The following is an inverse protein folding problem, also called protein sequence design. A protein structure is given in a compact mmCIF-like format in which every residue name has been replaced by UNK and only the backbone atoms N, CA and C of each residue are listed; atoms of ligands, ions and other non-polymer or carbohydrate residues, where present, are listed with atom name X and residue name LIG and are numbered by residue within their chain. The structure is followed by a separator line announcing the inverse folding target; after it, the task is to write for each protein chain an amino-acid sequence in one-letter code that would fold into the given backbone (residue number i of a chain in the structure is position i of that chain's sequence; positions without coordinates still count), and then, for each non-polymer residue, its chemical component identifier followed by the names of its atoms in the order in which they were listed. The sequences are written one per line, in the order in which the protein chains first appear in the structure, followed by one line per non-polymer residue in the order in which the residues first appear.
data_IF_817505620798
#
_entry.id   IF_817505620798
#
_cell.length_a   1.000
_cell.length_b   1.000
_cell.length_c   1.000
_cell.angle_alpha   90.00
_cell.angle_beta   90.00
_cell.angle_gamma   90.00
#
_symmetry.space_group_name_H-M   'P 1'
#
loop_
_entity.id
_entity.type
_entity.pdbx_description
1 polymer ?
#
# COMPACT_ATOMS: atom_id res chain seq x y z
N UNK A 1 30.95 -21.34 19.88
CA UNK A 1 30.65 -23.02 20.32
C UNK A 1 30.02 -22.68 21.73
N UNK A 2 28.94 -24.03 21.27
CA UNK A 2 28.12 -24.48 22.65
C UNK A 2 28.49 -24.24 23.91
N UNK A 3 27.00 -23.58 24.53
CA UNK A 3 25.61 -24.63 24.79
C UNK A 3 25.22 -24.01 25.68
N UNK A 4 23.69 -23.74 25.57
CA UNK A 4 22.74 -24.37 27.53
C UNK A 4 23.05 -24.38 28.85
N UNK A 5 22.43 -23.79 29.41
CA UNK A 5 20.73 -23.84 29.55
C UNK A 5 20.29 -23.04 30.58
N UNK A 6 19.40 -22.67 30.75
CA UNK A 6 18.19 -22.20 31.38
C UNK A 6 18.39 -21.71 33.09
N UNK A 7 17.19 -21.00 32.83
CA UNK A 7 15.78 -20.58 34.02
C UNK A 7 15.40 -19.09 33.82
N UNK A 8 14.52 -19.24 33.67
CA UNK A 8 12.90 -18.74 34.20
C UNK A 8 13.24 -17.04 33.93
N UNK A 9 12.48 -15.96 32.82
CA UNK A 9 11.96 -14.69 33.71
C UNK A 9 10.35 -14.70 32.36
N UNK A 10 9.16 -14.83 33.36
CA UNK A 10 8.00 -14.69 32.51
C UNK A 10 8.04 -13.16 32.17
N UNK A 11 7.68 -13.35 30.54
CA UNK A 11 7.50 -11.94 30.24
C UNK A 11 6.39 -12.16 28.83
N UNK A 12 5.19 -11.07 28.91
CA UNK A 12 4.12 -11.53 27.85
C UNK A 12 4.69 -10.84 26.72
N UNK A 13 4.51 -11.48 25.43
CA UNK A 13 4.76 -11.03 24.07
C UNK A 13 3.70 -12.05 23.25
N UNK A 14 2.73 -11.71 23.10
CA UNK A 14 2.44 -12.87 21.68
C UNK A 14 2.62 -12.07 20.18
N UNK A 15 3.97 -12.06 19.64
CA UNK A 15 4.11 -11.67 18.48
C UNK A 15 3.46 -12.62 17.60
N UNK A 16 2.69 -13.06 16.85
CA UNK A 16 2.26 -14.24 16.17
C UNK A 16 2.70 -13.85 14.60
N UNK A 17 4.06 -14.44 14.76
CA UNK A 17 4.54 -14.57 13.17
C UNK A 17 3.10 -14.61 12.34
N UNK A 18 3.17 -14.40 10.79
CA UNK A 18 2.66 -13.94 9.43
C UNK A 18 2.68 -15.18 9.08
N UNK A 19 1.73 -15.85 10.03
CA UNK A 19 1.34 -17.51 9.08
C UNK A 19 1.25 -17.57 7.69
N UNK A 20 1.97 -17.20 6.59
CA UNK A 20 1.61 -17.26 5.23
C UNK A 20 1.01 -18.59 5.09
N UNK A 21 -0.10 -19.09 5.06
CA UNK A 21 -0.94 -21.09 4.77
C UNK A 21 -0.71 -21.02 3.35
N UNK A 22 0.07 -22.90 3.53
CA UNK A 22 0.51 -23.55 2.66
C UNK A 22 -1.28 -23.01 1.38
N UNK A 23 -0.65 -22.37 0.28
CA UNK A 23 -1.94 -21.64 -0.33
C UNK A 23 -1.91 -22.63 -1.90
N UNK A 24 -1.13 -23.88 -2.10
CA UNK A 24 -1.15 -24.51 -3.65
C UNK A 24 -2.34 -25.00 -4.06
N UNK A 25 -3.16 -25.59 -2.96
CA UNK A 25 -4.39 -25.75 -3.33
C UNK A 25 -5.38 -24.72 -3.71
N UNK A 26 -5.28 -23.31 -3.60
CA UNK A 26 -5.85 -22.87 -3.67
C UNK A 26 -6.27 -22.23 -5.55
N UNK A 27 -5.08 -22.68 -5.86
CA UNK A 27 -4.38 -22.12 -7.39
C UNK A 27 -4.79 -23.73 -8.24
N UNK A 28 -5.26 -24.76 -7.60
CA UNK A 28 -5.95 -25.96 -8.39
C UNK A 28 -7.09 -25.61 -8.88
N UNK A 29 -7.34 -25.87 -10.47
CA UNK A 29 -8.76 -25.55 -11.05
C UNK A 29 -9.85 -27.05 -10.60
N UNK A 30 -10.45 -26.67 -10.00
CA UNK A 30 -12.03 -27.37 -9.81
C UNK A 30 -13.40 -26.96 -10.17
N UNK A 31 -13.16 -27.07 -11.96
CA UNK A 31 -14.31 -26.64 -12.96
C UNK A 31 -15.50 -27.20 -11.99
N UNK A 32 -15.76 -28.29 -11.58
CA UNK A 32 -17.11 -28.91 -11.13
C UNK A 32 -17.46 -28.47 -10.10
N UNK A 33 -16.79 -28.25 -9.00
CA UNK A 33 -17.22 -26.85 -7.83
C UNK A 33 -17.98 -26.10 -8.67
N UNK A 34 -17.32 -25.19 -9.12
CA UNK A 34 -17.29 -24.11 -9.49
C UNK A 34 -18.49 -23.99 -10.49
N UNK A 35 -18.92 -24.88 -11.02
CA UNK A 35 -20.15 -25.09 -12.11
C UNK A 35 -20.98 -25.33 -11.30
N UNK A 36 -21.01 -26.45 -10.42
CA UNK A 36 -21.78 -26.15 -9.31
C UNK A 36 -21.99 -24.91 -8.67
N UNK A 37 -21.42 -24.28 -7.95
CA UNK A 37 -21.96 -23.37 -7.48
C UNK A 37 -22.76 -22.10 -7.99
N UNK A 38 -22.06 -21.97 -9.19
CA UNK A 38 -22.63 -21.01 -10.04
C UNK A 38 -24.18 -21.56 -10.50
N UNK A 39 -24.69 -23.00 -10.91
CA UNK A 39 -25.79 -23.44 -10.75
C UNK A 39 -26.46 -23.40 -9.81
N UNK A 40 -26.12 -23.25 -8.24
CA UNK A 40 -26.79 -22.69 -6.91
C UNK A 40 -27.32 -21.79 -6.79
N UNK A 41 -26.13 -20.93 -7.18
CA UNK A 41 -26.01 -18.93 -6.98
C UNK A 41 -26.58 -19.11 -5.64
N UNK A 42 -25.85 -19.51 -4.06
CA UNK A 42 -26.40 -19.53 -2.79
C UNK A 42 -26.70 -18.00 -2.50
N UNK A 43 -26.00 -17.23 -3.11
CA UNK A 43 -25.69 -15.62 -2.85
C UNK A 43 -26.90 -15.30 -2.94
N UNK A 44 -27.41 -15.41 -4.07
CA UNK A 44 -29.13 -15.07 -4.33
C UNK A 44 -30.29 -15.17 -2.89
N UNK A 45 -30.11 -15.83 -2.09
CA UNK A 45 -31.09 -16.40 -0.99
C UNK A 45 -30.47 -15.19 0.28
N UNK A 46 -29.23 -14.76 0.55
CA UNK A 46 -28.18 -14.14 1.31
C UNK A 46 -27.61 -13.29 1.23
N UNK A 47 -27.83 -11.66 1.34
CA UNK A 47 -27.24 -10.81 0.68
C UNK A 47 -25.53 -10.82 1.54
N UNK A 48 -25.77 -11.10 2.56
CA UNK A 48 -24.24 -11.25 2.62
C UNK A 48 -23.47 -12.58 3.09
N UNK A 49 -23.82 -13.06 1.91
CA UNK A 49 -23.55 -14.74 1.83
C UNK A 49 -22.19 -14.67 1.93
N UNK A 50 -21.23 -13.87 1.23
CA UNK A 50 -19.56 -13.20 0.90
C UNK A 50 -19.10 -12.84 2.21
N UNK A 51 -17.91 -13.26 2.91
CA UNK A 51 -17.81 -12.44 3.98
C UNK A 51 -16.26 -11.61 3.88
N UNK A 52 -15.54 -12.96 2.80
CA UNK A 52 -14.05 -13.04 2.96
C UNK A 52 -13.79 -12.96 1.13
N UNK A 53 -12.52 -12.26 1.51
CA UNK A 53 -11.77 -12.32 0.09
C UNK A 53 -9.99 -12.79 0.22
N UNK A 54 -9.29 -13.98 -0.41
CA UNK A 54 -8.53 -14.29 -0.42
C UNK A 54 -7.65 -13.96 -1.32
N UNK A 55 -6.69 -13.26 -1.29
CA UNK A 55 -6.18 -12.34 -2.59
C UNK A 55 -4.86 -12.95 -2.66
N UNK A 56 -4.21 -13.59 -3.60
CA UNK A 56 -3.13 -13.75 -4.11
C UNK A 56 -1.63 -12.72 -4.07
N UNK A 57 -0.61 -12.89 -3.21
CA UNK A 57 0.67 -12.12 -3.19
C UNK A 57 0.74 -11.30 -4.58
N UNK A 58 0.62 -12.73 -5.55
CA UNK A 58 1.47 -11.91 -7.34
C UNK A 58 -0.08 -10.49 -7.45
N UNK A 59 -1.21 -11.32 -6.90
CA UNK A 59 -2.23 -9.95 -7.83
C UNK A 59 -2.20 -8.72 -6.72
N UNK A 60 -2.13 -9.03 -5.39
CA UNK A 60 -1.43 -7.65 -4.74
C UNK A 60 -0.31 -6.45 -4.77
N UNK A 61 1.08 -7.57 -5.72
CA UNK A 61 1.79 -6.38 -6.29
C UNK A 61 1.28 -5.86 -7.44
N UNK A 62 0.62 -6.78 -8.01
CA UNK A 62 0.43 -5.87 -9.23
C UNK A 62 -0.36 -5.17 -9.18
N UNK A 63 -1.67 -5.07 -8.61
CA UNK A 63 -2.47 -4.51 -8.08
C UNK A 63 -1.60 -2.77 -7.66
N UNK A 64 -1.12 -3.10 -6.60
CA UNK A 64 0.19 -1.92 -5.73
C UNK A 64 0.71 -1.04 -6.91
N UNK A 65 1.40 -1.97 -7.55
CA UNK A 65 2.48 -1.26 -8.87
C UNK A 65 1.68 -0.26 -9.54
N UNK A 66 0.39 -1.05 -10.12
CA UNK A 66 -0.43 -0.65 -11.16
C UNK A 66 -1.00 0.89 -10.74
N UNK A 67 -1.35 1.29 -9.25
CA UNK A 67 -1.70 2.00 -8.64
C UNK A 67 -0.81 2.90 -8.14
N UNK A 68 0.28 2.25 -8.22
CA UNK A 68 1.29 3.34 -8.00
C UNK A 68 1.86 4.26 -9.45
N UNK A 69 1.92 3.68 -10.48
CA UNK A 69 2.33 4.14 -11.79
C UNK A 69 0.78 5.12 -12.30
N UNK A 70 -0.15 5.41 -11.61
CA UNK A 70 -1.48 6.22 -12.21
C UNK A 70 -1.10 7.85 -11.29
N UNK A 71 -0.01 7.56 -10.62
CA UNK A 71 0.86 9.20 -10.36
C UNK A 71 -0.34 9.99 -9.59
N UNK A 72 -1.24 9.34 -9.01
CA UNK A 72 -2.42 10.38 -8.41
C UNK A 72 -4.13 10.63 -9.25
N UNK A 73 -3.53 9.83 -10.56
CA UNK A 73 -4.68 9.55 -11.09
C UNK A 73 -5.39 8.10 -10.88
N UNK A 74 -6.51 8.23 -10.85
CA UNK A 74 -7.19 6.91 -10.30
C UNK A 74 -7.07 5.57 -11.57
N UNK A 75 -6.43 4.83 -11.21
CA UNK A 75 -6.39 3.69 -12.63
C UNK A 75 -7.87 2.60 -11.96
N UNK A 76 -8.13 1.29 -12.75
CA UNK A 76 -8.69 0.47 -12.40
C UNK A 76 -8.47 -0.54 -13.28
N UNK A 77 -8.55 -2.23 -13.12
CA UNK A 77 -8.23 -3.32 -13.35
C UNK A 77 -9.29 -4.28 -13.24
N UNK A 78 -9.25 -5.21 -14.43
CA UNK A 78 -9.99 -6.53 -13.26
C UNK A 78 -9.48 -7.44 -12.75
N UNK A 79 -10.05 -8.86 -11.72
CA UNK A 79 -9.56 -9.48 -11.19
C UNK A 79 -10.22 -10.71 -11.63
N UNK A 80 -9.25 -11.49 -11.26
CA UNK A 80 -9.18 -13.05 -11.91
C UNK A 80 -9.33 -14.00 -11.06
N UNK A 81 -10.74 -15.60 -11.22
CA UNK A 81 -10.08 -15.75 -10.00
C UNK A 81 -11.68 -16.49 -9.81
N UNK A 82 -11.63 -17.13 -8.83
CA UNK A 82 -12.80 -18.20 -8.63
C UNK A 82 -13.44 -17.91 -7.36
N UNK A 83 -15.11 -18.37 -7.81
CA UNK A 83 -15.73 -18.24 -5.79
C UNK A 83 -15.43 -19.41 -5.20
N UNK A 84 -15.52 -19.18 -4.11
CA UNK A 84 -15.08 -20.68 -3.08
C UNK A 84 -15.78 -20.10 -2.11
N UNK A 85 -16.85 -20.87 -1.55
CA UNK A 85 -18.60 -21.26 -0.36
C UNK A 85 -18.82 -19.48 -0.74
N UNK A 86 -17.91 -19.36 0.99
CA UNK A 86 -18.27 -17.85 0.98
C UNK A 86 -17.53 -16.74 1.11
N UNK A 87 -16.08 -17.49 0.23
CA UNK A 87 -14.85 -16.66 0.22
C UNK A 87 -14.55 -16.26 -1.59
N UNK A 88 -14.38 -14.97 -1.97
CA UNK A 88 -13.71 -15.07 -3.40
C UNK A 88 -12.06 -15.15 -3.15
N UNK A 89 -11.73 -16.09 -4.38
CA UNK A 89 -10.36 -16.36 -4.14
C UNK A 89 -9.80 -15.57 -5.79
N UNK A 90 -9.01 -14.75 -5.58
CA UNK A 90 -8.39 -13.75 -6.46
C UNK A 90 -6.95 -14.04 -6.64
N UNK A 91 -6.97 -14.95 -7.93
CA UNK A 91 -5.62 -15.30 -8.49
C UNK A 91 -4.47 -14.59 -9.16
N UNK A 92 -5.36 -13.67 -10.17
CA UNK A 92 -4.89 -13.03 -10.66
C UNK A 92 -5.04 -11.33 -10.83
N UNK A 93 -4.45 -10.47 -11.48
CA UNK A 93 -5.12 -9.59 -11.97
C UNK A 93 -4.40 -8.94 -13.12
N UNK A 94 -5.19 -8.11 -14.13
CA UNK A 94 -4.73 -6.99 -15.37
C UNK A 94 -5.38 -5.57 -15.26
N UNK A 95 -4.30 -5.01 -15.59
CA UNK A 95 -4.40 -3.23 -15.77
C UNK A 95 -5.55 -2.98 -17.30
N UNK A 96 -6.60 -2.09 -16.74
CA UNK A 96 -7.36 -1.90 -18.16
C UNK A 96 -6.41 -0.86 -18.42
N UNK A 97 -6.51 -0.51 -20.08
CA UNK A 97 -6.12 1.02 -20.89
C UNK A 97 -6.49 2.34 -20.27
N UNK A 98 -7.50 2.33 -19.10
CA UNK A 98 -8.45 3.89 -18.89
C UNK A 98 -7.48 4.40 -18.03
N UNK A 99 -7.70 5.39 -17.52
CA UNK A 99 -7.32 6.66 -16.59
C UNK A 99 -8.76 6.58 -15.91
N UNK A 100 -9.18 6.53 -15.13
CA UNK A 100 -10.47 6.31 -13.84
C UNK A 100 -10.61 7.93 -13.86
N UNK A 101 -11.62 8.52 -14.38
CA UNK A 101 -11.91 9.30 -13.53
C UNK A 101 -13.28 9.56 -12.93
N UNK A 102 -13.64 10.21 -11.49
CA UNK A 102 -14.60 10.61 -10.96
C UNK A 102 -15.96 10.88 -11.35
N UNK A 103 -16.24 11.47 -12.71
CA UNK A 103 -17.23 11.58 -13.84
C UNK A 103 -17.35 10.87 -14.71
N UNK A 104 -16.40 10.13 -15.07
CA UNK A 104 -16.85 9.04 -16.39
C UNK A 104 -17.22 7.71 -15.86
N UNK A 105 -18.31 7.24 -15.89
CA UNK A 105 -18.72 6.01 -15.50
C UNK A 105 -18.40 4.66 -16.47
N UNK A 106 -18.43 4.91 -17.72
CA UNK A 106 -18.38 4.34 -19.52
C UNK A 106 -17.00 4.37 -19.66
N UNK A 107 -15.92 4.75 -19.12
CA UNK A 107 -14.42 4.02 -19.77
C UNK A 107 -14.25 2.62 -19.70
N UNK A 108 -15.53 2.18 -19.42
CA UNK A 108 -15.34 0.50 -19.79
C UNK A 108 -15.19 0.47 -21.89
N UNK A 109 -16.33 1.12 -22.31
CA UNK A 109 -16.64 0.90 -23.68
C UNK A 109 -14.94 1.12 -24.22
N UNK A 110 -14.12 1.88 -23.94
CA UNK A 110 -12.94 2.11 -24.95
C UNK A 110 -12.21 0.47 -24.76
N UNK A 111 -12.44 -0.31 -23.27
CA UNK A 111 -11.78 -1.31 -22.67
C UNK A 111 -12.35 -2.42 -23.34
N UNK A 112 -13.55 -2.43 -24.00
CA UNK A 112 -14.02 -3.99 -24.09
C UNK A 112 -13.05 -5.12 -24.89
N UNK A 113 -12.79 -3.73 -26.28
CA UNK A 113 -11.97 -4.52 -27.18
C UNK A 113 -10.48 -5.69 -26.52
N UNK A 114 -9.95 -4.07 -25.50
CA UNK A 114 -8.96 -4.79 -24.72
C UNK A 114 -9.28 -6.28 -23.68
N UNK A 115 -10.46 -6.22 -22.92
CA UNK A 115 -10.94 -7.28 -21.93
C UNK A 115 -10.80 -8.56 -23.10
N UNK A 116 -11.64 -8.48 -24.10
CA UNK A 116 -12.15 -9.89 -24.95
C UNK A 116 -11.06 -10.52 -25.42
N UNK A 117 -9.48 -9.49 -25.85
CA UNK A 117 -8.51 -9.68 -26.28
C UNK A 117 -7.75 -10.45 -25.26
N UNK A 118 -7.37 -9.92 -24.39
CA UNK A 118 -6.86 -10.21 -22.92
C UNK A 118 -7.44 -11.75 -22.00
N UNK A 119 -8.60 -11.53 -22.38
CA UNK A 119 -9.37 -13.07 -21.55
C UNK A 119 -9.25 -14.04 -22.86
N UNK A 120 -9.53 -14.01 -24.67
CA UNK A 120 -9.07 -15.31 -25.47
C UNK A 120 -7.37 -15.45 -25.27
N UNK A 121 -7.07 -14.66 -25.20
CA UNK A 121 -5.15 -14.62 -25.21
C UNK A 121 -5.35 -15.83 -23.73
N UNK A 122 -5.42 -15.08 -22.70
CA UNK A 122 -5.63 -15.57 -21.49
C UNK A 122 -5.62 -17.34 -21.71
N UNK A 123 -7.32 -17.73 -22.33
CA UNK A 123 -7.83 -19.07 -22.51
C UNK A 123 -6.46 -19.38 -23.32
N UNK A 124 -6.14 -19.32 -24.50
CA UNK A 124 -5.45 -19.73 -25.30
C UNK A 124 -3.84 -20.22 -24.59
N UNK A 125 -3.37 -19.61 -23.67
CA UNK A 125 -2.66 -20.13 -22.75
C UNK A 125 -2.63 -21.47 -21.59
N UNK A 126 -3.75 -21.57 -21.74
CA UNK A 126 -4.43 -22.72 -20.77
C UNK A 126 -4.58 -22.12 -19.16
N UNK A 127 -4.70 -20.66 -19.34
CA UNK A 127 -5.08 -19.88 -17.88
C UNK A 127 -6.67 -19.70 -18.17
N UNK A 128 -7.33 -20.81 -17.12
CA UNK A 128 -8.88 -20.79 -17.50
C UNK A 128 -9.78 -20.16 -16.09
N UNK A 129 -9.13 -19.21 -15.23
CA UNK A 129 -9.38 -18.25 -14.59
C UNK A 129 -10.50 -17.35 -15.20
N UNK A 130 -11.67 -17.17 -13.89
CA UNK A 130 -12.55 -16.44 -14.82
C UNK A 130 -12.70 -14.58 -14.24
N UNK A 131 -13.21 -13.69 -14.40
CA UNK A 131 -13.50 -12.73 -14.38
C UNK A 131 -14.31 -12.77 -12.48
N UNK A 132 -14.20 -12.38 -11.72
CA UNK A 132 -14.36 -12.18 -10.96
C UNK A 132 -15.08 -11.04 -10.01
N UNK A 133 -14.39 -9.62 -10.93
CA UNK A 133 -14.64 -8.99 -10.04
C UNK A 133 -13.58 -7.63 -10.94
N UNK A 134 -13.62 -6.41 -9.61
CA UNK A 134 -12.68 -5.35 -11.08
C UNK A 134 -11.75 -4.62 -9.20
N UNK A 135 -10.99 -3.79 -9.65
CA UNK A 135 -10.36 -3.05 -8.73
C UNK A 135 -9.81 -1.93 -9.27
N UNK A 136 -9.88 -0.56 -8.37
CA UNK A 136 -9.65 0.43 -8.90
C UNK A 136 -8.72 1.47 -7.50
N UNK A 137 -7.88 2.40 -7.91
CA UNK A 137 -7.37 2.99 -7.04
C UNK A 137 -7.70 4.12 -6.49
N UNK A 138 -7.93 4.48 -5.02
CA UNK A 138 -8.50 6.14 -4.62
C UNK A 138 -7.40 6.64 -3.97
N UNK A 139 -6.50 7.62 -4.60
CA UNK A 139 -5.14 8.13 -4.49
C UNK A 139 -5.20 9.51 -3.05
N UNK A 140 -4.95 8.83 -1.76
CA UNK A 140 -4.94 9.46 -0.59
C UNK A 140 -6.27 9.69 -0.07
N UNK A 141 -7.29 9.65 -0.16
CA UNK A 141 -8.56 9.47 0.07
C UNK A 141 -9.32 8.29 0.79
N UNK A 142 -8.48 7.59 1.07
CA UNK A 142 -8.86 5.49 1.68
C UNK A 142 -9.86 5.39 0.70
N UNK A 143 -9.95 4.02 1.16
CA UNK A 143 -10.93 2.82 0.76
C UNK A 143 -12.11 2.90 0.88
N UNK A 144 -12.65 3.07 0.32
CA UNK A 144 -14.47 2.82 -0.06
C UNK A 144 -14.62 3.19 -1.17
N UNK A 145 -15.92 3.19 -1.40
CA UNK A 145 -17.14 2.82 -2.44
C UNK A 145 -17.95 4.59 -3.20
N UNK A 146 -17.55 5.18 -3.77
CA UNK A 146 -18.39 6.69 -4.40
C UNK A 146 -19.84 5.92 -4.86
N UNK A 147 -20.57 7.29 -4.67
CA UNK A 147 -21.61 6.73 -5.54
C UNK A 147 -21.54 6.52 -6.98
N UNK A 148 -20.45 6.81 -7.98
CA UNK A 148 -20.59 6.19 -8.73
C UNK A 148 -20.04 4.54 -9.00
N UNK A 149 -18.82 4.26 -8.16
CA UNK A 149 -18.73 3.00 -7.81
C UNK A 149 -19.55 2.07 -6.95
N UNK A 150 -20.22 2.49 -6.28
CA UNK A 150 -21.73 1.72 -5.74
C UNK A 150 -22.97 1.34 -6.81
N UNK A 151 -23.36 2.58 -7.95
CA UNK A 151 -23.64 1.43 -9.08
C UNK A 151 -23.17 1.05 -10.55
N UNK A 152 -21.35 1.14 -10.66
CA UNK A 152 -20.63 0.57 -11.34
C UNK A 152 -20.90 -1.05 -10.61
N UNK A 153 -20.93 -0.63 -9.35
CA UNK A 153 -20.69 -2.70 -8.67
C UNK A 153 -22.14 -3.03 -8.48
N UNK A 154 -22.75 -2.20 -8.52
CA UNK A 154 -24.57 -2.50 -8.99
C UNK A 154 -24.53 -3.32 -10.12
N UNK A 155 -24.73 -2.50 -11.11
CA UNK A 155 -24.13 -2.95 -12.42
C UNK A 155 -23.93 -4.23 -13.09
N UNK A 156 -22.63 -4.67 -12.47
CA UNK A 156 -22.11 -5.88 -12.22
C UNK A 156 -22.31 -7.37 -11.55
N UNK A 157 -22.79 -6.84 -10.27
CA UNK A 157 -23.53 -7.87 -9.28
C UNK A 157 -25.03 -8.37 -10.11
N UNK A 158 -25.55 -7.35 -11.04
CA UNK A 158 -26.49 -7.62 -11.49
C UNK A 158 -26.12 -8.55 -13.09
N UNK A 159 -25.10 -8.34 -13.58
CA UNK A 159 -25.20 -8.83 -14.94
C UNK A 159 -23.77 -10.11 -14.64
N UNK A 160 -23.26 -9.93 -14.01
CA UNK A 160 -21.76 -10.81 -14.08
C UNK A 160 -21.73 -11.49 -12.63
N UNK A 161 -22.74 -11.86 -12.00
CA UNK A 161 -22.52 -12.55 -10.28
C UNK A 161 -22.05 -13.82 -10.72
N UNK A 162 -20.84 -14.00 -9.48
CA UNK A 162 -20.75 -13.07 -8.69
C UNK A 162 -19.61 -12.05 -8.86
N UNK A 163 -19.69 -11.06 -8.16
CA UNK A 163 -18.86 -9.61 -8.38
C UNK A 163 -18.43 -9.32 -7.34
N UNK A 164 -17.02 -8.81 -7.22
CA UNK A 164 -16.22 -7.87 -5.98
C UNK A 164 -15.55 -6.96 -6.48
N UNK A 165 -15.56 -5.72 -6.10
CA UNK A 165 -14.53 -4.79 -5.77
C UNK A 165 -13.96 -4.61 -4.87
N UNK A 166 -12.58 -3.99 -5.51
CA UNK A 166 -11.30 -3.80 -4.39
C UNK A 166 -10.92 -2.41 -5.24
N UNK A 167 -10.92 -1.71 -3.56
CA UNK A 167 -10.19 -0.28 -3.90
C UNK A 167 -8.56 -0.45 -3.08
N UNK A 168 -7.88 0.27 -3.63
CA UNK A 168 -6.15 0.51 -3.19
C UNK A 168 -6.17 1.96 -2.68
N UNK A 169 -5.29 2.84 -1.97
CA UNK A 169 -4.62 3.90 -2.03
C UNK A 169 -3.31 3.79 -1.72
N UNK A 170 -2.89 3.85 -3.00
CA UNK A 170 -0.94 4.03 -3.27
C UNK A 170 -0.52 4.86 -2.23
N UNK A 171 -1.43 5.57 -1.56
CA UNK A 171 -0.56 7.31 -1.12
C UNK A 171 -0.39 7.13 0.34
N UNK A 172 -1.41 6.75 0.75
CA UNK A 172 -1.80 6.11 2.05
C UNK A 172 -0.79 5.00 2.76
N UNK A 173 -0.64 4.43 1.36
CA UNK A 173 0.32 2.69 1.34
C UNK A 173 1.48 3.07 1.68
N UNK A 174 1.96 4.14 0.87
CA UNK A 174 3.42 4.19 0.90
C UNK A 174 3.60 5.33 2.17
N UNK A 175 2.92 6.27 2.79
CA UNK A 175 3.19 7.11 3.78
C UNK A 175 2.84 5.87 5.16
N UNK A 176 2.30 5.33 5.34
CA UNK A 176 1.80 4.06 6.09
C UNK A 176 2.88 3.01 5.92
N UNK A 177 3.45 2.60 5.00
CA UNK A 177 4.53 1.49 5.13
C UNK A 177 3.50 0.30 5.41
N UNK A 178 1.90 0.42 4.92
CA UNK A 178 1.55 -0.93 4.61
C UNK A 178 0.51 -0.64 3.80
N UNK A 179 0.16 -1.98 3.04
CA UNK A 179 -0.93 -1.87 2.20
C UNK A 179 -2.36 -1.24 2.16
N UNK A 180 -2.59 -0.68 1.85
CA UNK A 180 -3.75 -0.05 2.70
C UNK A 180 -4.62 -0.46 1.73
N UNK A 181 -5.88 -1.15 1.52
CA UNK A 181 -7.10 -1.87 0.57
C UNK A 181 -7.70 -2.43 1.69
N UNK A 182 -8.97 -2.20 0.52
CA UNK A 182 -10.12 -2.91 1.02
C UNK A 182 -10.73 -3.59 -0.31
N UNK A 183 -12.08 -4.09 0.47
CA UNK A 183 -12.86 -5.05 -0.71
C UNK A 183 -14.49 -5.09 -0.23
N UNK A 184 -15.21 -4.61 -1.38
CA UNK A 184 -16.68 -4.05 -0.98
C UNK A 184 -17.66 -4.96 -2.04
N UNK A 185 -18.33 -5.06 -1.62
CA UNK A 185 -19.59 -5.45 -1.95
C UNK A 185 -21.39 -4.64 -1.69
N UNK A 186 -22.03 -4.40 -2.90
CA UNK A 186 -23.14 -3.66 -2.76
C UNK A 186 -24.39 -4.62 -1.83
N UNK A 187 -25.03 -4.11 -1.12
CA UNK A 187 -26.34 -4.13 -1.33
C UNK A 187 -27.42 -4.27 -2.14
N UNK A 188 -28.03 -5.18 -2.65
CA UNK A 188 -29.23 -5.16 -3.49
C UNK A 188 -30.54 -3.82 -2.99
N UNK A 189 -30.78 -3.52 -4.08
CA UNK A 189 -31.66 -2.17 -4.03
C UNK A 189 -32.66 -2.22 -2.63
N UNK A 190 -32.83 -3.26 -2.62
CA UNK A 190 -34.28 -3.62 -1.65
C UNK A 190 -34.32 -3.98 -0.35
N UNK A 191 -32.57 -3.85 0.15
CA UNK A 191 -31.98 -4.33 1.11
C UNK A 191 -31.61 -3.10 1.70
N UNK A 192 -32.19 -2.89 3.24
CA UNK A 192 -31.64 -2.21 4.20
C UNK A 192 -31.18 -2.97 5.40
N UNK A 193 -29.34 -2.51 5.30
CA UNK A 193 -28.97 -3.47 6.59
C UNK A 193 -29.07 -3.21 7.66
N UNK A 194 -29.40 -3.73 8.93
CA UNK A 194 -29.12 -3.43 10.11
C UNK A 194 -27.96 -2.14 10.27
N UNK A 195 -28.39 -1.41 11.80
CA UNK A 195 -27.14 -0.11 11.60
C UNK A 195 -25.63 -1.09 11.79
N UNK A 196 -24.86 -0.66 11.29
CA UNK A 196 -23.77 -1.87 11.44
C UNK A 196 -22.92 -0.80 11.69
N UNK A 197 -21.78 -1.07 12.21
CA UNK A 197 -20.36 -0.40 13.13
C UNK A 197 -19.81 0.32 11.71
N UNK A 198 -19.73 1.58 11.20
CA UNK A 198 -18.82 2.19 10.13
C UNK A 198 -17.81 2.23 10.65
N UNK A 199 -16.79 1.51 10.19
CA UNK A 199 -15.05 1.47 10.18
C UNK A 199 -14.91 2.85 10.13
N UNK A 200 -14.66 4.02 10.98
CA UNK A 200 -13.69 4.96 11.16
C UNK A 200 -12.67 5.14 10.06
N UNK A 201 -12.73 5.80 8.65
CA UNK A 201 -11.63 5.89 8.09
C UNK A 201 -11.66 7.78 7.86
N UNK A 202 -10.23 8.12 7.63
CA UNK A 202 -9.86 9.64 7.80
C UNK A 202 -10.50 9.94 5.93
N UNK A 203 -11.36 10.68 6.27
CA UNK A 203 -11.89 11.09 4.77
C UNK A 203 -11.76 12.48 4.42
N UNK A 204 -10.95 13.20 3.11
CA UNK A 204 -11.07 14.60 3.44
C UNK A 204 -12.35 15.10 3.21
N UNK A 205 -12.54 16.27 3.49
CA UNK A 205 -13.40 17.11 3.45
C UNK A 205 -14.33 17.17 1.93
N UNK A 206 -13.71 17.29 1.22
CA UNK A 206 -14.47 16.97 -0.42
C UNK A 206 -15.13 16.19 -1.07
N UNK A 207 -14.97 14.78 0.00
CA UNK A 207 -15.05 13.46 -0.15
C UNK A 207 -15.90 13.10 0.84
N UNK A 208 -16.28 13.78 1.89
CA UNK A 208 -17.60 13.58 3.28
C UNK A 208 -18.88 13.10 3.19
N UNK A 209 -19.67 14.12 2.28
CA UNK A 209 -20.41 14.45 1.87
C UNK A 209 -21.02 12.64 1.00
N UNK A 210 -19.94 12.49 -0.32
CA UNK A 210 -20.70 11.39 -0.64
C UNK A 210 -20.37 10.05 -0.25
N UNK A 211 -19.31 9.99 1.28
CA UNK A 211 -19.24 8.67 1.87
C UNK A 211 -20.23 8.77 2.59
N UNK A 212 -20.79 9.77 3.06
CA UNK A 212 -21.63 9.78 4.44
C UNK A 212 -23.38 9.19 3.67
N UNK A 213 -23.29 9.85 2.48
CA UNK A 213 -24.70 9.56 1.92
C UNK A 213 -24.62 7.73 1.37
N UNK A 214 -23.74 7.23 0.67
CA UNK A 214 -23.41 5.83 0.22
C UNK A 214 -22.95 4.82 1.24
N UNK A 215 -21.76 5.18 2.34
CA UNK A 215 -21.32 4.16 3.02
C UNK A 215 -21.96 3.20 3.82
N UNK A 216 -23.46 3.05 3.41
CA UNK A 216 -24.48 2.00 4.00
C UNK A 216 -25.29 1.12 2.64
N UNK A 217 -24.33 1.61 1.37
CA UNK A 217 -24.67 0.55 0.33
C UNK A 217 -24.22 -0.34 -0.25
N UNK A 218 -23.03 -0.60 0.89
CA UNK A 218 -22.41 -1.25 0.65
C UNK A 218 -21.70 -1.98 2.44
N UNK A 219 -20.77 -3.37 2.41
CA UNK A 219 -20.27 -4.16 3.10
C UNK A 219 -18.90 -4.33 2.89
N UNK A 220 -17.82 -4.54 3.68
CA UNK A 220 -16.64 -4.42 3.92
C UNK A 220 -16.61 -6.19 3.73
N UNK A 221 -15.54 -6.44 3.18
CA UNK A 221 -15.22 -7.83 3.11
C UNK A 221 -13.73 -8.30 4.01
N UNK A 222 -13.65 -9.07 4.32
CA UNK A 222 -11.98 -9.23 5.70
C UNK A 222 -11.42 -9.56 3.96
N UNK A 223 -9.83 -9.43 3.84
CA UNK A 223 -9.07 -9.47 3.31
C UNK A 223 -8.00 -10.37 3.50
N UNK A 224 -7.61 -11.61 3.45
CA UNK A 224 -6.55 -12.65 3.35
C UNK A 224 -5.74 -12.44 2.63
N UNK A 225 -4.55 -12.85 2.82
CA UNK A 225 -3.44 -13.00 1.57
C UNK A 225 -3.10 -15.02 1.35
N UNK A 226 -2.18 -14.88 0.86
CA UNK A 226 -1.86 -16.52 0.33
C UNK A 226 -0.71 -16.24 -0.95
N UNK A 227 -0.26 -17.21 -0.69
CA UNK A 227 1.16 -17.35 -1.82
C UNK A 227 1.28 -18.78 -2.11
N UNK A 228 1.57 -19.39 -3.10
CA UNK A 228 2.48 -20.59 -3.30
C UNK A 228 3.87 -20.79 -2.87
N UNK A 229 3.68 -22.07 -2.42
CA UNK A 229 5.11 -22.55 -1.63
C UNK A 229 6.28 -21.83 -2.63
N UNK A 230 6.41 -21.98 -4.07
CA UNK A 230 7.58 -21.34 -4.43
C UNK A 230 7.95 -20.25 -4.45
N UNK A 231 6.02 -18.96 -4.79
CA UNK A 231 6.21 -17.53 -4.40
C UNK A 231 6.45 -17.17 -2.95
N UNK A 232 6.72 -17.99 -2.07
CA UNK A 232 6.91 -17.64 -0.52
C UNK A 232 8.52 -18.06 -0.90
N UNK A 233 9.25 -18.95 -1.32
CA UNK A 233 10.41 -19.38 -1.39
C UNK A 233 11.53 -17.93 -2.16
N UNK A 234 10.30 -17.31 -3.15
CA UNK A 234 11.34 -16.57 -3.72
C UNK A 234 11.02 -15.28 -3.45
N UNK A 235 10.34 -14.74 -2.53
CA UNK A 235 10.26 -14.09 -1.83
C UNK A 235 11.19 -13.67 -0.48
N UNK A 236 11.26 -15.08 0.30
CA UNK A 236 12.27 -15.00 1.49
C UNK A 236 13.56 -14.49 0.57
N UNK A 237 14.06 -14.99 -0.94
CA UNK A 237 15.58 -14.98 -1.22
C UNK A 237 15.57 -13.61 -1.76
N UNK A 238 14.59 -12.74 -2.31
CA UNK A 238 14.53 -11.08 -2.63
C UNK A 238 14.49 -10.70 -1.62
N UNK A 239 14.08 -10.78 -0.14
CA UNK A 239 14.16 -9.92 0.85
C UNK A 239 15.45 -10.11 1.97
N UNK A 240 16.25 -11.30 1.56
CA UNK A 240 17.67 -11.23 2.04
C UNK A 240 18.55 -10.52 1.01
N UNK A 241 18.22 -10.40 -0.20
CA UNK A 241 18.95 -10.22 -1.08
C UNK A 241 18.85 -8.41 -1.14
N UNK A 242 17.74 -7.96 -1.17
CA UNK A 242 17.28 -6.61 -1.14
C UNK A 242 17.26 -6.05 0.31
N UNK A 243 17.21 -6.65 1.46
CA UNK A 243 17.32 -5.78 2.75
C UNK A 243 18.02 -4.27 2.67
N UNK A 244 19.09 -4.20 1.67
CA UNK A 244 19.80 -3.28 1.67
C UNK A 244 18.68 -1.85 1.23
N UNK A 245 17.77 -1.98 0.23
CA UNK A 245 16.70 -1.51 -0.36
C UNK A 245 15.80 -0.91 0.66
N UNK A 246 15.83 -1.53 2.00
CA UNK A 246 14.72 -1.19 3.11
C UNK A 246 15.19 -0.21 3.60
N UNK A 247 16.68 -0.14 3.53
CA UNK A 247 17.71 0.29 4.66
C UNK A 247 17.89 2.20 3.72
N UNK A 248 17.88 1.94 2.51
CA UNK A 248 18.85 2.68 1.96
C UNK A 248 17.34 3.43 1.07
N UNK A 249 15.89 3.16 0.99
CA UNK A 249 14.84 4.29 0.81
C UNK A 249 14.35 5.26 1.33
N UNK A 250 14.53 6.52 0.93
CA UNK A 250 13.94 8.01 0.80
C UNK A 250 12.98 7.64 0.70
N UNK A 251 11.26 7.94 1.62
CA UNK A 251 10.03 8.50 1.45
C UNK A 251 10.02 9.57 1.38
N UNK A 252 11.13 10.56 1.84
CA UNK A 252 10.66 12.31 2.26
C UNK A 252 10.40 12.86 1.04
N UNK A 253 10.61 12.78 0.12
CA UNK A 253 9.67 13.55 -1.13
C UNK A 253 8.28 12.98 -1.15
N UNK A 254 7.88 11.84 -1.69
CA UNK A 254 6.87 11.58 -2.05
C UNK A 254 5.41 11.97 -0.50
N UNK A 255 6.13 11.70 0.47
CA UNK A 255 5.27 11.73 1.61
C UNK A 255 4.90 12.93 1.93
N UNK A 256 5.57 14.22 1.12
CA UNK A 256 5.85 15.81 1.57
C UNK A 256 4.58 16.30 0.79
N UNK A 257 4.66 15.47 -0.92
CA UNK A 257 3.51 16.14 -1.19
C UNK A 257 1.77 15.83 -0.59
N UNK A 258 1.70 14.60 -0.01
CA UNK A 258 0.50 13.89 0.40
C UNK A 258 0.04 14.23 1.72
N UNK A 259 1.29 14.89 2.74
CA UNK A 259 1.46 15.21 3.80
C UNK A 259 1.14 16.78 4.19
N UNK A 260 1.34 17.25 3.28
CA UNK A 260 1.14 18.81 2.84
C UNK A 260 -0.62 18.76 2.29
N UNK A 261 -0.99 17.75 1.60
CA UNK A 261 -2.70 17.83 0.70
C UNK A 261 -3.32 17.50 2.48
N UNK A 262 -2.57 16.56 3.19
CA UNK A 262 -3.64 16.29 4.25
C UNK A 262 -3.56 17.37 5.13
N UNK A 263 -2.81 18.12 5.92
CA UNK A 263 -2.57 19.32 6.55
C UNK A 263 -3.45 20.36 6.24
N UNK A 264 -3.42 20.66 4.82
CA UNK A 264 -4.41 21.96 3.97
C UNK A 264 -6.29 21.19 4.36
N UNK A 265 -6.11 19.78 4.37
CA UNK A 265 -7.74 19.33 4.18
C UNK A 265 -7.84 19.60 6.09
N UNK A 266 -7.00 19.44 6.74
CA UNK A 266 -7.53 19.63 8.34
C UNK A 266 -7.19 20.86 9.13
N UNK A 267 -6.45 21.66 8.11
CA UNK A 267 -7.11 23.33 8.26
C UNK A 267 -8.18 23.81 7.51
N UNK A 268 -8.75 23.01 6.58
CA UNK A 268 -10.02 23.36 6.16
C UNK A 268 -11.14 23.07 7.27
N UNK A 269 -10.94 21.64 7.40
CA UNK A 269 -11.77 20.94 8.72
C UNK A 269 -12.18 22.19 9.94
N UNK A 270 -11.03 22.33 10.20
CA UNK A 270 -10.71 23.25 11.39
C UNK A 270 -11.62 24.45 10.90
N UNK A 271 -11.24 25.20 10.12
CA UNK A 271 -11.92 26.45 9.42
C UNK A 271 -13.43 26.52 9.66
N UNK A 272 -13.98 25.24 8.86
CA UNK A 272 -15.63 24.99 9.19
C UNK A 272 -15.80 24.74 10.48
N UNK A 273 -15.38 24.33 11.34
CA UNK A 273 -15.72 24.02 13.04
C UNK A 273 -15.86 25.20 13.69
N UNK A 274 -14.67 25.99 12.86
CA UNK A 274 -14.76 27.87 13.74
C UNK A 274 -15.66 28.51 13.28
N UNK A 275 -16.38 28.48 11.57
CA UNK A 275 -17.03 28.94 11.15
C UNK A 275 -18.27 28.36 11.79
N UNK A 276 -18.73 27.44 12.22
CA UNK A 276 -19.91 26.77 12.89
C UNK A 276 -20.39 27.10 14.24
N UNK A 277 -18.95 27.95 15.06
CA UNK A 277 -18.75 28.55 16.58
C UNK A 277 -18.83 30.28 16.50
N UNK A 278 -20.66 30.28 15.56
CA UNK A 278 -20.80 31.59 15.94
C UNK A 278 -21.63 31.79 17.34
N UNK A 279 -21.57 32.93 17.62
CA UNK A 279 -22.20 33.27 18.95
C UNK A 279 -23.62 32.98 19.26
N UNK A 280 -24.46 32.58 17.93
CA UNK A 280 -26.11 32.08 18.02
C UNK A 280 -25.85 30.88 18.49
N UNK A 281 -25.08 29.51 17.87
CA UNK A 281 -24.81 28.43 18.91
C UNK A 281 -25.02 28.45 20.45
N UNK A 282 -23.81 28.97 20.82
CA UNK A 282 -24.20 29.13 22.15
C UNK A 282 -25.16 29.59 22.97
N UNK A 283 -25.79 30.51 22.10
CA UNK A 283 -27.19 30.99 23.50
C UNK A 283 -28.09 29.70 23.13
N UNK A 284 -27.99 28.97 22.37
CA UNK A 284 -29.19 27.58 21.87
C UNK A 284 -28.89 26.55 22.83
N UNK A 285 -27.12 26.38 23.13
CA UNK A 285 -26.69 25.32 24.50
C UNK A 285 -27.28 25.90 25.40
N UNK A 286 -27.01 27.11 25.81
CA UNK A 286 -27.61 27.15 27.24
C UNK A 286 -28.60 27.32 27.81
N UNK A 287 -29.40 27.29 26.49
CA UNK A 287 -31.18 27.27 26.32
C UNK A 287 -31.78 26.38 26.73
N UNK A 288 -31.03 24.99 26.83
CA UNK A 288 -32.16 23.68 27.21
C UNK A 288 -32.61 23.22 26.54
N UNK A 289 -32.05 22.78 25.59
CA UNK A 289 -32.18 21.53 24.73
C UNK A 289 -31.92 20.09 24.61
N UNK A 290 -32.57 19.37 25.71
CA UNK A 290 -32.02 17.80 25.73
C UNK A 290 -32.80 16.91 24.84
N UNK A 291 -32.72 16.59 23.67
CA UNK A 291 -32.84 15.56 22.73
C UNK A 291 -31.81 15.66 21.39
N UNK A 292 -31.01 14.51 20.71
CA UNK A 292 -31.02 13.24 20.55
C UNK A 292 -29.59 12.60 20.98
N UNK A 293 -29.75 11.19 21.07
CA UNK A 293 -29.02 10.32 20.29
C UNK A 293 -27.57 10.17 20.48
N UNK A 294 -26.68 9.83 21.31
CA UNK A 294 -25.67 9.02 21.44
C UNK A 294 -25.44 8.25 20.21
N UNK A 295 -24.32 8.56 19.46
CA UNK A 295 -23.51 7.95 18.26
C UNK A 295 -22.56 8.53 17.68
N UNK A 296 -22.93 9.32 17.13
CA UNK A 296 -21.96 10.53 16.12
C UNK A 296 -21.21 11.45 17.49
N UNK A 297 -19.92 11.01 17.37
CA UNK A 297 -18.63 11.08 18.11
C UNK A 297 -18.74 12.66 17.32
N UNK A 298 -18.40 13.54 18.41
CA UNK A 298 -18.28 15.52 17.90
C UNK A 298 -17.54 15.17 16.70
N UNK A 299 -17.52 16.34 16.11
CA UNK A 299 -16.67 16.19 14.72
C UNK A 299 -15.87 17.31 15.49
N UNK A 300 -15.32 17.59 16.29
CA UNK A 300 -14.07 18.16 16.70
C UNK A 300 -12.89 16.80 17.16
N UNK A 301 -14.17 15.61 17.75
CA UNK A 301 -13.15 14.72 18.56
C UNK A 301 -12.48 13.71 16.70
N UNK A 302 -13.23 13.42 15.74
CA UNK A 302 -13.27 13.16 14.61
C UNK A 302 -11.76 14.02 14.21
N UNK A 303 -11.56 15.21 14.31
CA UNK A 303 -10.74 16.31 13.81
C UNK A 303 -9.41 15.86 14.68
N UNK A 304 -9.78 15.54 16.31
CA UNK A 304 -8.32 14.96 16.77
C UNK A 304 -7.31 14.16 16.67
N UNK A 305 -8.47 13.22 16.22
CA UNK A 305 -7.76 11.80 15.34
C UNK A 305 -7.26 11.92 14.00
N UNK A 306 -7.77 12.41 13.32
CA UNK A 306 -7.10 12.83 11.91
C UNK A 306 -5.92 13.52 12.16
N UNK A 307 -5.86 14.46 13.24
CA UNK A 307 -4.55 15.50 13.47
C UNK A 307 -3.62 14.51 13.99
N UNK A 308 -4.04 13.64 15.34
CA UNK A 308 -3.32 12.18 15.67
C UNK A 308 -3.01 11.86 14.32
N UNK A 309 -3.63 11.21 13.84
CA UNK A 309 -3.24 10.05 12.56
C UNK A 309 -1.68 10.56 11.82
N UNK A 310 -2.31 11.66 11.45
CA UNK A 310 -1.51 12.19 10.54
C UNK A 310 0.10 13.04 11.15
N UNK A 311 -0.15 13.13 12.42
CA UNK A 311 1.47 13.36 12.97
C UNK A 311 2.09 12.12 13.36
N UNK A 312 0.93 10.96 13.66
CA UNK A 312 2.28 9.45 13.34
C UNK A 312 2.93 9.35 12.46
N UNK A 313 1.95 9.40 11.05
CA UNK A 313 2.82 9.19 10.52
C UNK A 313 3.88 9.67 9.48
N UNK A 314 4.53 11.23 9.70
CA UNK A 314 5.50 11.98 9.88
C UNK A 314 6.25 11.72 11.13
N UNK A 315 5.99 11.73 11.93
CA UNK A 315 6.77 11.15 13.27
C UNK A 315 7.29 10.07 13.06
N UNK A 316 6.78 8.68 12.31
CA UNK A 316 7.19 7.19 12.08
C UNK A 316 8.24 8.16 10.58
N UNK A 317 7.79 8.49 9.56
CA UNK A 317 9.00 8.97 8.71
C UNK A 317 10.33 10.03 8.99
N UNK A 318 10.03 10.71 9.98
CA UNK A 318 11.34 11.36 10.37
C UNK A 318 12.32 10.23 11.76
N UNK A 319 11.47 9.51 12.04
CA UNK A 319 12.24 8.79 13.31
C UNK A 319 13.06 7.49 12.37
N UNK A 320 12.28 7.13 10.98
CA UNK A 320 13.61 6.18 10.64
C UNK A 320 14.41 6.70 9.71
N UNK A 321 14.21 8.16 9.11
CA UNK A 321 15.31 9.14 8.80
C UNK A 321 16.52 9.27 9.66
N UNK A 322 16.15 9.71 11.17
CA UNK A 322 17.06 9.52 12.16
C UNK A 322 17.72 8.65 12.63
N UNK A 323 17.26 7.04 12.60
CA UNK A 323 17.63 6.05 12.58
C UNK A 323 18.91 6.11 11.74
N UNK A 324 18.48 6.13 10.57
CA UNK A 324 19.15 5.79 9.20
C UNK A 324 20.36 6.51 9.64
N UNK A 325 20.79 8.35 9.76
CA UNK A 325 21.32 9.47 9.80
C UNK A 325 22.04 8.29 10.89
N UNK A 326 21.85 7.95 12.27
CA UNK A 326 22.43 7.18 13.51
C UNK A 326 23.28 5.97 13.51
N UNK A 327 22.82 5.34 12.52
CA UNK A 327 23.30 4.07 11.76
C UNK A 327 24.43 4.39 10.72
N UNK A 328 24.27 4.82 9.97
CA UNK A 328 25.24 5.42 8.89
C UNK A 328 25.78 6.67 9.19
N UNK A 329 25.92 7.78 9.46
CA UNK A 329 26.58 8.90 9.53
C UNK A 329 27.35 9.16 10.99
N UNK A 330 26.75 9.13 11.64
CA UNK A 330 27.21 9.08 13.37
C UNK A 330 28.19 7.85 13.91
N UNK A 331 28.20 6.18 12.57
CA UNK A 331 28.95 5.55 13.05
C UNK A 331 30.84 5.79 13.11
N UNK A 332 30.76 6.88 11.94
CA UNK A 332 32.21 7.14 11.78
C UNK A 332 32.75 8.26 13.15
N UNK A 333 31.68 8.89 13.85
CA UNK A 333 32.36 10.34 14.65
C UNK A 333 32.86 9.55 15.81
N UNK A 334 32.36 8.21 16.01
CA UNK A 334 32.94 7.86 17.81
C UNK A 334 34.16 6.83 17.29
N UNK A 335 34.25 6.19 16.33
CA UNK A 335 35.80 5.60 16.15
C UNK A 335 36.56 6.30 16.01
N UNK A 336 36.45 7.89 15.40
CA UNK A 336 37.61 9.23 15.64
C UNK A 336 38.21 9.43 16.83
N UNK A 337 36.95 9.14 17.91
CA UNK A 337 37.37 9.36 19.18
C UNK A 337 38.17 8.57 19.62
N UNK A 338 37.96 7.40 19.32
CA UNK A 338 38.77 5.92 19.84
C UNK A 338 40.06 5.81 19.20
N UNK A 339 40.25 6.45 17.87
CA UNK A 339 41.55 6.28 17.68
C UNK A 339 42.31 6.81 18.52
N UNK A 340 42.09 7.99 18.12
CA UNK A 340 42.90 9.04 18.74
C UNK A 340 43.43 9.15 20.31
N UNK A 341 42.61 7.58 21.13
CA UNK A 341 42.71 7.79 22.62
C UNK A 341 43.60 6.42 22.62
N UNK A 342 43.95 5.32 21.71
CA UNK A 342 44.92 4.41 21.60
C UNK A 342 46.44 5.01 20.76
N UNK A 343 46.58 6.08 20.32
CA UNK A 343 47.74 6.58 19.74
C UNK A 343 47.98 7.36 21.02
N UNK A 344 47.61 8.02 21.88
CA UNK A 344 48.19 8.62 23.10
C UNK A 344 48.79 7.44 24.24
N UNK A 345 48.07 6.18 24.27
CA UNK A 345 49.07 5.08 25.22
C UNK A 345 50.23 4.25 24.51
N UNK A 346 50.48 4.49 23.20
CA UNK A 346 51.56 4.07 22.91
C UNK A 346 53.30 4.54 22.77
N UNK A 347 53.05 5.46 23.28
CA UNK A 347 54.90 6.25 22.94
C UNK A 347 55.94 6.09 24.03
N UNK A 348 55.18 5.45 25.39
CA UNK A 348 56.02 4.87 26.91
C UNK A 348 56.87 3.54 26.77
N UNK A 349 57.04 2.90 25.67
CA UNK A 349 57.85 1.59 26.09
C UNK A 349 58.29 1.24 24.71
N UNK A 350 59.91 1.31 25.18
CA UNK A 350 60.48 1.25 24.32
C UNK A 350 61.97 1.78 23.00
N UNK A 351 62.72 1.88 23.53
CA UNK A 351 63.95 2.00 23.44
C UNK A 351 64.82 1.14 23.89
N UNK A 352 65.24 0.03 22.56
CA UNK A 352 66.32 -0.41 22.36
C UNK A 352 66.72 -1.79 21.72
N UNK A 353 67.33 -2.06 20.69
CA UNK A 353 67.80 -2.95 19.64
C UNK A 353 67.49 -2.55 18.51
N UNK A 354 68.67 -2.25 17.96
CA UNK A 354 69.60 -1.96 16.34
C UNK A 354 69.68 -3.35 15.95
N UNK A 355 69.39 -4.01 14.60
CA UNK A 355 70.27 -4.30 13.77
C UNK A 355 69.39 -4.80 12.67
N UNK A 356 70.50 -3.57 11.68
CA UNK A 356 70.47 -4.36 10.08
C UNK A 356 69.55 -4.30 9.16
N UNK A 357 69.62 -3.47 8.60
CA UNK A 357 69.66 -2.98 7.00
C UNK A 357 68.57 -3.80 6.03
N UNK A 358 68.20 -3.11 4.92
CA UNK A 358 68.70 -3.28 3.62
C UNK A 358 68.04 -2.16 2.95
N UNK A 359 68.42 -0.91 2.05
CA UNK A 359 68.20 -0.37 1.12
C UNK A 359 67.59 -0.48 0.00
N UNK A 360 66.70 0.41 -0.61
CA UNK A 360 66.50 1.18 -1.86
C UNK A 360 65.04 1.80 -2.50
N UNK A 361 64.99 3.34 -2.18
CA UNK A 361 64.56 3.87 -3.06
C UNK A 361 65.08 4.31 -4.56
N UNK A 362 64.25 4.60 -5.21
CA UNK A 362 64.76 4.85 -6.45
C UNK A 362 63.78 5.81 -6.95
N UNK A 363 64.33 7.05 -7.13
CA UNK A 363 63.68 8.10 -8.04
C UNK A 363 64.38 8.18 -8.93
N UNK A 364 63.70 8.53 -10.24
CA UNK A 364 64.13 9.04 -11.17
C UNK A 364 62.92 8.72 -12.51
N UNK A 365 62.38 9.52 -13.76
CA UNK A 365 62.87 11.03 -14.09
C UNK A 365 62.12 11.06 -15.33
N UNK A 366 61.47 12.35 -15.62
CA UNK A 366 61.03 12.68 -16.73
C UNK A 366 61.23 12.27 -17.78
N UNK A 367 60.36 12.18 -18.94
CA UNK A 367 60.29 12.24 -20.32
C UNK A 367 59.25 12.82 -20.83
N UNK A 368 59.28 13.85 -21.83
CA UNK A 368 58.25 14.34 -22.78
C UNK A 368 57.85 13.55 -23.77
N UNK A 369 56.98 14.09 -24.61
CA UNK A 369 56.60 13.15 -25.59
C UNK A 369 55.54 13.82 -26.27
N UNK A 370 54.86 14.82 -27.26
CA UNK A 370 53.51 15.48 -27.59
C UNK A 370 52.50 14.29 -28.78
N UNK A 371 51.60 14.29 -28.44
CA UNK A 371 51.03 14.81 -29.85
C UNK A 371 49.04 14.58 -30.19
N UNK A 372 49.04 15.62 -29.94
CA UNK A 372 47.65 15.64 -31.35
C UNK A 372 46.35 15.08 -30.43
N UNK A 373 45.16 15.85 -30.41
CA UNK A 373 44.04 16.55 -30.71
C UNK A 373 43.13 15.14 -31.11
N UNK A 374 41.81 15.24 -29.61
CA UNK A 374 40.67 14.57 -30.60
C UNK A 374 39.53 15.02 -29.79
N UNK A 375 39.25 16.22 -30.11
CA UNK A 375 37.44 16.29 -30.35
C UNK A 375 35.89 15.95 -29.78
N UNK A 376 35.74 16.72 -28.70
CA UNK A 376 34.26 16.41 -27.92
C UNK A 376 33.43 16.48 -28.81
N UNK A 377 32.41 15.57 -28.75
CA UNK A 377 31.27 15.22 -29.78
C UNK A 377 30.24 15.10 -28.44
N UNK A 378 28.84 16.06 -29.02
CA UNK A 378 28.02 16.34 -27.83
C UNK A 378 26.72 15.50 -28.37
N UNK A 379 26.31 14.39 -27.09
CA UNK A 379 25.29 13.06 -27.83
C UNK A 379 23.72 13.90 -27.66
N UNK A 380 23.68 13.92 -28.72
CA UNK A 380 22.40 14.17 -29.81
C UNK A 380 21.39 12.76 -29.28
N UNK A 381 20.11 13.56 -28.92
CA UNK A 381 18.50 13.08 -28.70
C UNK A 381 18.17 11.80 -30.05
N UNK A 382 18.03 10.83 -29.49
CA UNK A 382 17.31 10.05 -30.08
C UNK A 382 15.87 10.18 -30.00
N UNK A 383 15.09 10.55 -30.89
CA UNK A 383 13.50 10.06 -31.36
C UNK A 383 13.23 8.76 -32.01
N UNK A 384 12.86 7.67 -31.28
CA UNK A 384 12.24 6.24 -31.90
C UNK A 384 10.84 6.61 -32.65
N UNK A 385 11.17 7.05 -34.35
CA UNK A 385 9.94 6.38 -34.87
C UNK A 385 9.51 5.34 -35.13
N UNK A 386 7.76 5.41 -34.70
CA UNK A 386 7.05 4.20 -35.13
C UNK A 386 7.25 3.88 -36.12
N UNK A 387 7.08 2.39 -36.16
CA UNK A 387 6.29 1.45 -37.33
C UNK A 387 5.97 0.40 -37.06
#
# INVERSE_FOLDING_TARGET
LFAMASRHGQSTSSEMPFIMRKGDELFADDNEFQSEMLRRSPWKKDPHYFKRVQMSTLTLMKISNHAQSGNGIEVMGLLLGKPMANTFVILDSFALPVEGTETRVNAHEQAYEYMVSYLNGKNMLGRMENVIGWYHSHPGYGCWLSGIDVDTQMLHQMYEEPFVAVVIDPCRTLCSGKVDIGAFRTYPEHYQPADDIANYESIPMDKIKDFGVHCKRYYKLEIDYFSSSMDTRLLELMTKNNWINVLSTDNSQSDQHFATYQIRDLTNKLDELCSMDSPQARIETLAGGRTEKANNESSAAQLLRDVCHCSNELLASMFATSFKQQLFCNAGIENSRNVTALEQSGEDELEEGNESSTILSMEEKDEDGDNETAEQVPAERMDVVST
#
